data_IF_226926586286
#
_entry.id   IF_226926586286
#
_cell.length_a   1.000
_cell.length_b   1.000
_cell.length_c   1.000
_cell.angle_alpha   90.00
_cell.angle_beta   90.00
_cell.angle_gamma   90.00
#
_symmetry.space_group_name_H-M   'P 1'
#
loop_
_entity.id
_entity.type
_entity.pdbx_description
1 polymer ?
#
# COMPACT_ATOMS: atom_id res chain seq x y z
N UNK A 1 44.82 -46.97 36.37
CA UNK A 1 45.40 -45.48 35.11
C UNK A 1 44.26 -44.84 33.81
N UNK A 2 44.41 -43.89 34.14
CA UNK A 2 43.05 -42.68 33.52
C UNK A 2 43.44 -43.10 32.28
N UNK A 3 43.10 -42.99 30.88
CA UNK A 3 42.71 -42.31 29.87
C UNK A 3 41.44 -42.39 28.95
N UNK A 4 40.79 -41.02 29.49
CA UNK A 4 39.59 -40.01 28.95
C UNK A 4 40.17 -40.46 27.25
N UNK A 5 38.75 -40.64 26.82
CA UNK A 5 38.74 -40.27 24.80
C UNK A 5 37.71 -40.27 24.76
N UNK A 6 37.02 -38.87 24.94
CA UNK A 6 36.05 -38.17 24.19
C UNK A 6 36.03 -38.44 22.62
N UNK A 7 34.69 -38.74 22.01
CA UNK A 7 34.71 -38.18 20.40
C UNK A 7 33.34 -38.07 20.21
N UNK A 8 33.17 -36.36 19.87
CA UNK A 8 32.20 -35.66 19.61
C UNK A 8 31.16 -36.29 18.39
N UNK A 9 29.95 -36.80 18.07
CA UNK A 9 29.48 -36.21 17.12
C UNK A 9 28.30 -35.27 16.98
N UNK A 10 29.10 -34.62 15.85
CA UNK A 10 28.39 -33.46 15.29
C UNK A 10 26.92 -33.49 15.17
N UNK A 11 25.96 -32.48 15.82
CA UNK A 11 24.87 -32.08 15.48
C UNK A 11 24.64 -31.20 14.31
N UNK A 12 24.76 -31.67 12.94
CA UNK A 12 24.61 -30.21 11.99
C UNK A 12 23.39 -29.29 12.36
N UNK A 13 23.31 -28.13 13.04
CA UNK A 13 22.13 -27.23 12.81
C UNK A 13 22.24 -26.71 11.24
N UNK A 14 21.21 -26.87 10.97
CA UNK A 14 21.26 -26.02 9.63
C UNK A 14 20.19 -24.70 10.15
N UNK A 15 21.06 -23.74 9.88
CA UNK A 15 20.98 -22.10 10.51
C UNK A 15 20.10 -21.43 9.41
N UNK A 16 18.78 -21.91 9.09
CA UNK A 16 18.04 -21.58 7.73
C UNK A 16 18.26 -19.65 8.70
N UNK A 17 18.94 -18.82 7.55
CA UNK A 17 19.06 -17.60 7.41
C UNK A 17 17.60 -16.94 6.57
N UNK A 18 16.38 -16.97 7.68
CA UNK A 18 15.66 -16.73 6.99
C UNK A 18 15.86 -15.18 6.75
N UNK A 19 16.25 -14.73 5.32
CA UNK A 19 15.79 -13.47 4.97
C UNK A 19 14.78 -13.05 4.89
N UNK A 20 14.68 -12.07 6.66
CA UNK A 20 13.64 -11.08 6.78
C UNK A 20 13.28 -10.17 5.50
N UNK A 21 12.83 -10.07 4.30
CA UNK A 21 12.89 -9.26 3.53
C UNK A 21 12.04 -8.38 4.60
N UNK A 22 12.58 -7.39 4.76
CA UNK A 22 11.39 -6.46 5.25
C UNK A 22 10.98 -5.82 4.28
N UNK A 23 9.55 -6.64 4.03
CA UNK A 23 8.33 -6.03 3.26
C UNK A 23 8.77 -4.49 3.35
N UNK A 24 9.06 -3.66 2.65
CA UNK A 24 9.06 -2.53 2.52
C UNK A 24 8.06 -1.89 2.25
N UNK A 25 7.45 -1.41 3.51
CA UNK A 25 6.09 -0.46 3.74
C UNK A 25 6.67 0.54 2.50
N UNK A 26 5.58 0.20 1.25
CA UNK A 26 5.39 1.06 0.58
C UNK A 26 4.56 2.40 0.81
N UNK A 27 5.05 3.14 1.20
CA UNK A 27 4.61 4.75 2.32
C UNK A 27 5.06 5.65 1.54
N UNK A 28 5.27 6.21 1.04
CA UNK A 28 5.44 7.74 0.16
C UNK A 28 4.46 8.74 0.65
N UNK A 29 5.34 9.84 0.49
CA UNK A 29 4.59 11.70 0.49
C UNK A 29 4.15 11.60 -1.14
N UNK A 30 3.00 11.76 -1.30
CA UNK A 30 2.20 12.26 -2.54
C UNK A 30 1.31 13.44 -2.60
N UNK A 31 0.62 13.99 -3.46
CA UNK A 31 -0.29 14.50 -3.27
C UNK A 31 -1.64 14.40 -4.04
N UNK A 32 -2.20 14.87 -3.22
CA UNK A 32 -3.91 14.30 -2.86
C UNK A 32 -4.89 14.98 -3.69
N UNK A 33 -5.92 14.53 -4.28
CA UNK A 33 -7.14 15.50 -5.19
C UNK A 33 -8.19 14.21 -5.05
N UNK A 34 -9.10 15.31 -4.26
CA UNK A 34 -10.56 14.06 -3.82
C UNK A 34 -11.83 15.15 -4.77
N UNK A 35 -12.16 14.67 -5.93
CA UNK A 35 -13.21 14.92 -6.83
C UNK A 35 -14.36 14.21 -6.43
N UNK A 36 -15.44 14.96 -5.47
CA UNK A 36 -16.99 14.70 -5.73
C UNK A 36 -17.56 14.17 -7.47
N UNK A 37 -18.07 12.99 -6.86
CA UNK A 37 -18.77 12.55 -8.61
C UNK A 37 -19.49 14.07 -8.98
N UNK A 38 -19.56 14.31 -10.31
CA UNK A 38 -19.75 15.20 -11.09
C UNK A 38 -18.98 16.01 -10.93
N UNK A 39 -18.21 16.62 -10.41
CA UNK A 39 -16.92 17.51 -10.06
C UNK A 39 -16.45 17.48 -11.29
N UNK A 40 -15.86 18.46 -11.96
CA UNK A 40 -14.54 18.39 -13.01
C UNK A 40 -13.46 19.26 -11.74
N UNK A 41 -13.98 19.66 -10.62
CA UNK A 41 -12.96 20.62 -10.39
C UNK A 41 -12.53 19.32 -8.69
N UNK A 42 -11.36 19.47 -8.19
CA UNK A 42 -11.51 19.03 -7.01
C UNK A 42 -11.93 19.64 -5.52
N UNK A 43 -12.40 19.36 -4.90
CA UNK A 43 -13.45 19.68 -4.06
C UNK A 43 -12.12 19.84 -2.24
N UNK A 44 -10.64 18.96 -2.73
CA UNK A 44 -9.93 19.04 -1.34
C UNK A 44 -8.95 18.91 -2.17
N UNK A 45 -7.64 19.14 -2.23
CA UNK A 45 -6.41 18.76 -2.69
C UNK A 45 -5.55 19.44 -1.91
N UNK A 46 -4.32 18.07 -1.19
CA UNK A 46 -2.91 18.72 -0.48
C UNK A 46 -2.26 17.46 -0.19
N UNK A 47 -0.69 18.10 0.42
CA UNK A 47 -0.82 16.50 0.68
C UNK A 47 -0.54 15.71 1.03
N UNK A 48 -0.29 14.10 1.38
CA UNK A 48 -0.92 12.57 1.68
C UNK A 48 0.17 12.45 1.71
N UNK A 49 -0.24 11.22 2.68
CA UNK A 49 1.05 10.23 2.85
C UNK A 49 -0.12 8.63 2.09
N UNK A 50 0.59 8.24 0.91
CA UNK A 50 0.10 7.02 0.14
C UNK A 50 0.84 6.08 0.94
N UNK A 51 0.06 4.52 1.79
CA UNK A 51 0.83 3.29 1.48
C UNK A 51 -0.07 2.07 0.89
N UNK A 52 0.77 1.24 0.22
CA UNK A 52 0.15 0.47 -0.03
C UNK A 52 0.72 -0.79 0.82
N UNK A 53 0.58 -2.11 1.74
CA UNK A 53 0.95 -2.87 2.48
C UNK A 53 -0.52 -4.20 2.37
N UNK A 54 0.27 -4.98 2.41
CA UNK A 54 -0.32 -6.95 2.34
C UNK A 54 -1.34 -6.24 1.67
N UNK A 55 -1.61 -5.77 0.76
CA UNK A 55 -2.46 -5.54 -0.54
C UNK A 55 -3.29 -4.48 0.07
N UNK A 56 -3.59 -4.11 1.45
CA UNK A 56 -4.51 -2.50 1.45
C UNK A 56 -3.74 -1.92 1.17
N UNK A 57 -4.90 -0.14 1.03
CA UNK A 57 -4.18 0.57 0.23
C UNK A 57 -4.51 1.71 1.91
N UNK A 58 -4.07 2.83 2.38
CA UNK A 58 -4.05 3.72 3.24
C UNK A 58 -3.39 4.88 2.21
N UNK A 59 -4.62 5.87 2.44
CA UNK A 59 -4.69 7.61 2.38
C UNK A 59 -5.02 8.12 3.82
N UNK A 60 -3.55 8.77 4.17
CA UNK A 60 -3.54 10.03 5.23
C UNK A 60 -3.08 11.22 4.33
N UNK A 61 -4.25 12.01 4.60
CA UNK A 61 -4.25 13.20 4.30
C UNK A 61 -3.48 14.47 5.14
N UNK A 62 -3.24 15.38 4.80
CA UNK A 62 -2.30 15.98 5.85
C UNK A 62 -3.05 16.78 6.87
N UNK A 63 -4.67 17.23 7.02
CA UNK A 63 -5.08 17.81 7.72
C UNK A 63 -5.50 16.18 8.86
N UNK A 64 -5.24 15.16 8.77
CA UNK A 64 -4.69 14.12 9.36
C UNK A 64 -6.51 12.72 9.27
N UNK A 65 -7.41 13.14 8.26
CA UNK A 65 -8.47 12.59 7.82
C UNK A 65 -7.66 11.28 6.80
N UNK A 66 -7.84 9.73 6.97
CA UNK A 66 -7.65 8.57 7.13
C UNK A 66 -8.25 7.81 6.33
N UNK A 67 -8.30 7.62 4.83
CA UNK A 67 -8.57 6.42 4.11
C UNK A 67 -8.42 5.04 3.96
N UNK A 68 -8.62 4.10 4.64
CA UNK A 68 -8.26 2.81 4.63
C UNK A 68 -9.41 2.06 3.34
N UNK A 69 -8.33 1.17 2.41
CA UNK A 69 -9.29 -0.16 1.39
C UNK A 69 -8.51 -1.16 1.77
N UNK A 70 -9.63 -1.85 1.90
CA UNK A 70 -8.88 -3.30 1.87
C UNK A 70 -9.26 -4.25 0.51
N UNK A 71 -8.01 -5.00 -0.01
CA UNK A 71 -8.45 -5.50 -1.11
C UNK A 71 -9.59 -6.75 -1.48
N UNK A 72 -9.74 -7.46 -2.58
CA UNK A 72 -10.75 -8.33 -2.67
C UNK A 72 -10.05 -9.18 -3.15
N UNK A 73 -10.02 -10.38 -2.61
CA UNK A 73 -8.96 -11.26 -3.00
C UNK A 73 -8.95 -12.09 -3.96
N UNK A 74 -9.91 -12.12 -5.04
CA UNK A 74 -10.23 -12.82 -6.18
C UNK A 74 -10.60 -11.74 -7.20
N UNK A 75 -10.64 -10.38 -6.85
CA UNK A 75 -10.67 -9.17 -7.62
C UNK A 75 -9.43 -8.33 -7.87
N UNK A 76 -8.84 -8.06 -8.56
CA UNK A 76 -7.34 -7.53 -8.60
C UNK A 76 -7.82 -6.27 -8.93
N UNK A 77 -7.06 -4.89 -8.15
CA UNK A 77 -7.53 -3.87 -8.68
C UNK A 77 -8.85 -3.36 -8.07
N UNK A 78 -9.65 -4.17 -6.86
CA UNK A 78 -10.95 -3.88 -6.40
C UNK A 78 -11.01 -3.65 -4.87
N UNK A 79 -11.05 -3.31 -4.45
CA UNK A 79 -11.10 -2.91 -3.12
C UNK A 79 -12.32 -2.37 -2.19
N UNK A 80 -12.56 -2.67 -0.91
CA UNK A 80 -13.37 -2.14 -0.04
C UNK A 80 -13.09 -0.92 1.22
N UNK A 81 -13.99 0.45 0.83
CA UNK A 81 -13.61 1.44 1.78
C UNK A 81 -14.05 0.72 3.47
N UNK A 82 -14.12 1.77 4.31
CA UNK A 82 -14.46 1.41 5.70
C UNK A 82 -15.87 1.12 5.95
N UNK A 83 -17.07 1.64 4.44
CA UNK A 83 -17.93 1.19 4.86
C UNK A 83 -19.09 0.43 4.18
N UNK A 84 -17.99 -0.49 3.14
CA UNK A 84 -18.23 -1.80 2.98
C UNK A 84 -18.61 -1.20 0.83
N UNK A 85 -18.36 0.20 0.96
CA UNK A 85 -18.23 0.46 -0.73
C UNK A 85 -17.71 0.17 -1.24
N UNK A 86 -17.40 -0.88 -2.64
CA UNK A 86 -16.63 -0.76 -4.12
C UNK A 86 -15.76 0.32 -4.15
N UNK A 87 -14.75 -0.07 -4.53
CA UNK A 87 -12.72 1.02 -4.70
C UNK A 87 -12.34 0.70 -6.03
N UNK A 88 -12.52 0.89 -6.94
CA UNK A 88 -11.80 0.70 -7.98
C UNK A 88 -10.32 1.17 -8.58
N UNK A 89 -9.12 0.53 -8.47
CA UNK A 89 -8.08 0.93 -8.53
C UNK A 89 -7.78 1.94 -9.99
N UNK A 90 -7.28 2.77 -10.16
CA UNK A 90 -7.45 2.98 -12.10
C UNK A 90 -6.28 3.85 -12.36
N UNK A 91 -5.68 3.97 -13.63
CA UNK A 91 -4.90 5.12 -14.10
C UNK A 91 -5.18 6.10 -14.43
N UNK A 92 -4.98 7.37 -14.22
CA UNK A 92 -5.24 8.28 -15.14
C UNK A 92 -4.51 8.94 -16.18
N UNK A 93 -4.66 9.82 -16.97
CA UNK A 93 -4.04 10.13 -17.58
C UNK A 93 -2.40 10.57 -17.70
N UNK A 94 -1.88 10.56 -18.41
CA UNK A 94 -0.13 11.30 -18.14
C UNK A 94 -0.61 12.93 -18.16
N UNK A 95 0.39 13.52 -17.18
CA UNK A 95 0.42 15.09 -17.69
C UNK A 95 1.77 15.32 -18.61
N UNK A 96 2.28 16.18 -18.72
CA UNK A 96 2.95 17.20 -19.22
C UNK A 96 4.38 16.88 -18.96
N UNK A 97 4.49 15.94 -17.47
CA UNK A 97 5.82 15.40 -17.39
C UNK A 97 5.90 14.18 -17.36
N UNK A 98 5.17 13.29 -17.98
CA UNK A 98 4.85 11.90 -18.91
C UNK A 98 4.24 11.46 -16.74
N UNK A 99 3.95 12.02 -15.95
CA UNK A 99 3.33 11.52 -14.37
C UNK A 99 2.16 11.30 -14.52
N UNK A 100 1.14 9.94 -14.09
CA UNK A 100 0.23 9.45 -13.94
C UNK A 100 -0.45 9.29 -12.59
N UNK A 101 -1.50 9.90 -12.21
CA UNK A 101 -2.19 9.41 -11.23
C UNK A 101 -2.60 8.53 -10.64
N UNK A 102 -2.45 7.60 -9.76
CA UNK A 102 -3.03 6.41 -9.39
C UNK A 102 -4.59 7.39 -8.92
N UNK A 103 -5.84 6.34 -9.25
CA UNK A 103 -7.50 6.50 -9.13
C UNK A 103 -7.82 5.71 -8.66
N UNK A 104 -8.50 6.17 -7.14
CA UNK A 104 -9.45 5.18 -6.25
C UNK A 104 -10.81 5.86 -6.49
N UNK A 105 -11.37 5.35 -7.23
CA UNK A 105 -12.75 5.25 -7.64
C UNK A 105 -13.56 4.86 -6.84
N UNK A 106 -14.51 5.64 -5.49
CA UNK A 106 -15.89 5.16 -5.11
C UNK A 106 -17.05 5.76 -5.33
N UNK A 107 -17.93 5.11 -4.75
CA UNK A 107 -19.10 5.72 -5.07
C UNK A 107 -19.31 7.05 -5.33
N UNK A 108 -18.59 7.65 -4.12
CA UNK A 108 -18.79 9.36 -3.51
C UNK A 108 -17.93 9.90 -4.49
N UNK A 109 -17.23 9.20 -5.05
CA UNK A 109 -16.32 10.39 -5.81
C UNK A 109 -15.12 9.69 -6.08
N UNK A 110 -14.01 10.13 -6.41
CA UNK A 110 -12.48 9.67 -6.65
C UNK A 110 -11.30 10.49 -5.87
N UNK A 111 -10.40 9.78 -5.14
CA UNK A 111 -8.92 9.69 -4.51
C UNK A 111 -8.34 10.06 -5.99
N UNK A 112 -7.78 10.97 -6.62
CA UNK A 112 -6.46 11.50 -7.19
C UNK A 112 -5.21 11.19 -6.53
N UNK A 113 -3.97 10.62 -6.44
CA UNK A 113 -3.04 9.82 -6.11
C UNK A 113 -1.88 10.44 -6.88
N UNK A 114 -0.92 11.68 -6.92
CA UNK A 114 0.43 12.10 -7.22
C UNK A 114 1.70 11.51 -6.89
N UNK A 115 2.63 11.04 -7.80
CA UNK A 115 3.46 10.32 -6.91
C UNK A 115 3.42 9.32 -6.22
N UNK A 116 2.41 8.20 -6.22
CA UNK A 116 1.96 7.09 -5.78
C UNK A 116 2.70 5.72 -6.55
#
# INVERSE_FOLDING_TARGET
MKSQSILIGAIAAIATLGSSFSAQADSRKAYCQYFPNSSQTAKVSMPCIFSMRQGAITVKWEDGVGDSFKPIPERPFVYTDERGGLVYQQWGEKDMNGVRARILKMENGAIYIWGS
#
